data_IF_813097330549
#
_entry.id   IF_813097330549
#
_cell.length_a   1.000
_cell.length_b   1.000
_cell.length_c   1.000
_cell.angle_alpha   90.00
_cell.angle_beta   90.00
_cell.angle_gamma   90.00
#
_symmetry.space_group_name_H-M   'P 1'
#
loop_
_entity.id
_entity.type
_entity.pdbx_description
1 polymer ?
#
# COMPACT_ATOMS: atom_id res chain seq x y z
N UNK A 1 -0.93 11.10 -47.85
CA UNK A 1 0.06 10.93 -46.98
C UNK A 1 -0.53 10.64 -45.95
N UNK A 2 -0.60 9.32 -45.30
CA UNK A 2 -1.39 9.07 -43.47
C UNK A 2 0.31 9.22 -42.73
N UNK A 3 0.17 10.28 -42.18
CA UNK A 3 1.02 10.28 -41.30
C UNK A 3 0.84 9.49 -39.92
N UNK A 4 1.71 8.42 -40.15
CA UNK A 4 1.78 7.37 -39.15
C UNK A 4 1.88 7.74 -37.66
N UNK A 5 0.65 8.39 -36.83
CA UNK A 5 0.53 8.78 -35.61
C UNK A 5 1.65 8.14 -35.17
N UNK A 6 2.67 8.33 -33.87
CA UNK A 6 3.45 7.22 -33.01
C UNK A 6 2.57 6.77 -32.37
N UNK A 7 2.52 5.66 -32.89
CA UNK A 7 1.80 5.00 -31.17
C UNK A 7 1.91 5.10 -29.48
N UNK A 8 0.55 5.53 -29.40
CA UNK A 8 0.59 6.22 -27.97
C UNK A 8 1.80 5.48 -26.93
N UNK A 9 2.53 5.75 -25.82
CA UNK A 9 3.48 4.71 -25.31
C UNK A 9 2.90 4.60 -24.11
N UNK A 10 2.91 2.98 -24.26
CA UNK A 10 2.55 2.36 -23.17
C UNK A 10 2.67 2.47 -22.45
N UNK A 11 1.85 2.96 -21.17
CA UNK A 11 2.28 3.14 -19.93
C UNK A 11 2.85 2.02 -18.98
N UNK A 12 4.18 2.30 -17.62
CA UNK A 12 4.54 1.53 -17.29
C UNK A 12 5.75 0.81 -17.53
N UNK A 13 6.22 0.62 -16.63
CA UNK A 13 8.41 -0.34 -17.47
C UNK A 13 7.89 -1.81 -17.77
N UNK A 14 8.79 -1.31 -18.96
CA UNK A 14 8.79 -2.83 -19.82
C UNK A 14 9.96 -4.14 -19.17
N UNK A 15 9.85 -5.05 -19.03
CA UNK A 15 10.30 -6.18 -18.42
C UNK A 15 9.82 -7.48 -19.53
N UNK A 16 11.00 -8.66 -19.30
CA UNK A 16 11.04 -9.67 -20.27
C UNK A 16 10.23 -10.86 -18.77
N UNK A 17 9.37 -11.70 -19.41
CA UNK A 17 8.97 -12.59 -18.45
C UNK A 17 10.41 -14.07 -18.20
N UNK A 18 10.65 -14.07 -16.99
CA UNK A 18 11.46 -15.24 -16.69
C UNK A 18 10.70 -16.21 -16.11
N UNK A 19 10.38 -17.67 -16.58
CA UNK A 19 9.91 -18.76 -15.86
C UNK A 19 10.39 -19.25 -14.48
N UNK A 20 11.70 -18.87 -14.39
CA UNK A 20 11.93 -19.30 -13.30
C UNK A 20 11.32 -19.31 -12.40
N UNK A 21 11.03 -20.14 -10.94
CA UNK A 21 10.29 -19.62 -9.43
C UNK A 21 11.46 -19.50 -8.36
N UNK A 22 12.80 -19.27 -8.49
CA UNK A 22 13.83 -19.37 -7.65
C UNK A 22 13.66 -18.03 -6.77
N UNK A 23 13.91 -17.41 -5.75
CA UNK A 23 14.29 -16.75 -4.93
C UNK A 23 15.60 -15.84 -5.38
N UNK A 24 16.16 -15.69 -6.68
CA UNK A 24 17.22 -15.07 -7.29
C UNK A 24 16.71 -13.55 -8.45
N UNK A 25 17.62 -12.82 -8.25
CA UNK A 25 18.24 -12.18 -9.38
C UNK A 25 17.60 -12.75 -10.58
N UNK A 26 16.39 -12.67 -11.19
CA UNK A 26 15.96 -12.89 -12.81
C UNK A 26 16.58 -12.44 -13.93
N UNK A 27 17.02 -11.45 -13.81
CA UNK A 27 18.68 -11.48 -14.73
C UNK A 27 17.99 -10.00 -15.31
N UNK A 28 19.18 -9.20 -15.79
CA UNK A 28 18.59 -8.16 -16.43
C UNK A 28 17.46 -7.58 -17.55
N UNK A 29 17.00 -6.79 -17.22
CA UNK A 29 15.79 -6.35 -17.29
C UNK A 29 14.26 -7.53 -17.51
N UNK A 30 14.42 -8.58 -16.43
CA UNK A 30 13.95 -9.45 -16.49
C UNK A 30 12.70 -9.29 -14.89
N UNK A 31 11.76 -10.12 -14.97
CA UNK A 31 10.98 -10.59 -13.51
C UNK A 31 10.05 -11.84 -13.73
N UNK A 32 10.29 -13.02 -12.20
CA UNK A 32 9.58 -13.77 -12.42
C UNK A 32 8.67 -13.63 -11.43
N UNK A 33 7.71 -14.86 -10.95
CA UNK A 33 7.28 -14.79 -9.80
C UNK A 33 7.19 -16.09 -9.05
N UNK A 34 7.24 -16.35 -8.04
CA UNK A 34 8.12 -17.50 -7.06
C UNK A 34 7.27 -18.62 -7.19
N UNK A 35 5.96 -18.58 -7.96
CA UNK A 35 4.85 -19.77 -8.45
C UNK A 35 5.04 -19.58 -9.50
N UNK A 36 4.91 -21.11 -10.30
CA UNK A 36 4.10 -20.66 -12.06
C UNK A 36 2.70 -21.18 -11.86
N UNK A 37 2.19 -21.53 -10.95
CA UNK A 37 1.09 -21.20 -10.38
C UNK A 37 0.76 -19.93 -10.08
N UNK A 38 -0.07 -18.91 -10.99
CA UNK A 38 -0.14 -17.46 -10.51
C UNK A 38 -0.52 -17.40 -9.37
N UNK A 39 -2.03 -18.08 -9.32
CA UNK A 39 -2.94 -17.87 -8.14
C UNK A 39 -2.22 -18.54 -6.71
N UNK A 40 -1.19 -18.72 -6.81
CA UNK A 40 -0.47 -19.33 -5.76
C UNK A 40 0.75 -18.53 -5.85
N UNK A 41 0.98 -17.80 -6.73
CA UNK A 41 2.37 -16.66 -6.48
C UNK A 41 1.64 -15.45 -5.39
N UNK A 42 2.95 -15.87 -4.29
CA UNK A 42 3.10 -14.51 -2.97
C UNK A 42 4.26 -13.60 -3.24
N UNK A 43 4.92 -14.06 -4.45
CA UNK A 43 6.06 -12.79 -4.70
C UNK A 43 6.53 -12.81 -6.34
N UNK A 44 6.82 -11.38 -6.41
CA UNK A 44 7.21 -11.23 -8.00
C UNK A 44 8.70 -10.63 -7.66
N UNK A 45 9.80 -11.27 -8.02
CA UNK A 45 11.29 -10.76 -8.07
C UNK A 45 11.45 -9.99 -9.44
N UNK A 46 12.42 -8.56 -9.51
CA UNK A 46 12.04 -7.84 -10.68
C UNK A 46 13.61 -7.21 -10.28
N UNK A 47 14.02 -6.99 -11.74
CA UNK A 47 15.33 -6.74 -11.99
C UNK A 47 15.33 -5.33 -11.65
N UNK A 48 16.32 -4.83 -11.02
CA UNK A 48 16.94 -3.10 -11.03
C UNK A 48 16.75 -2.54 -12.09
N UNK A 49 16.49 -2.78 -13.13
CA UNK A 49 16.49 -2.36 -14.97
C UNK A 49 15.49 -2.62 -15.71
N UNK A 50 14.87 -2.18 -16.02
CA UNK A 50 13.83 -2.46 -17.03
C UNK A 50 14.37 -3.03 -18.35
N UNK A 51 13.82 -3.91 -19.40
CA UNK A 51 14.28 -4.35 -20.39
C UNK A 51 15.06 -3.15 -21.51
N UNK A 52 14.83 -1.85 -21.44
CA UNK A 52 15.52 -1.05 -22.20
C UNK A 52 16.72 -0.36 -21.36
N UNK A 53 17.41 -1.30 -20.56
CA UNK A 53 17.99 -0.93 -19.04
C UNK A 53 17.67 0.61 -18.63
N UNK A 54 16.86 0.71 -18.23
CA UNK A 54 16.55 2.08 -17.51
C UNK A 54 16.18 1.57 -16.02
N UNK A 55 17.31 2.11 -15.27
CA UNK A 55 16.84 1.76 -13.75
C UNK A 55 15.53 2.29 -13.25
N UNK A 56 15.20 1.12 -12.21
CA UNK A 56 13.34 1.41 -11.91
C UNK A 56 13.81 0.89 -10.51
N UNK A 57 14.95 0.48 -9.65
CA UNK A 57 15.44 -0.10 -8.44
C UNK A 57 14.38 1.26 -7.86
N UNK A 58 14.76 2.13 -7.38
CA UNK A 58 14.36 3.80 -6.55
C UNK A 58 13.10 3.48 -6.62
N UNK A 59 12.05 3.40 -7.96
CA UNK A 59 10.83 3.39 -8.04
C UNK A 59 9.96 2.18 -7.43
N UNK A 60 10.40 1.43 -7.99
CA UNK A 60 9.85 0.34 -7.30
C UNK A 60 9.69 -0.47 -5.88
N UNK A 61 11.12 -0.04 -5.48
CA UNK A 61 11.34 0.11 -4.29
C UNK A 61 10.24 0.88 -3.22
N UNK A 62 9.73 2.25 -3.89
CA UNK A 62 8.62 2.45 -3.07
C UNK A 62 7.07 2.07 -3.07
N UNK A 63 7.07 0.86 -3.83
CA UNK A 63 5.70 0.38 -4.41
C UNK A 63 5.60 -0.21 -3.17
N UNK A 64 6.02 -0.63 -1.76
CA UNK A 64 5.02 -0.94 -0.63
C UNK A 64 5.18 0.15 0.61
N UNK A 65 5.56 1.39 0.08
CA UNK A 65 5.50 2.42 0.66
C UNK A 65 4.40 3.05 1.36
N UNK A 66 3.01 3.00 1.21
CA UNK A 66 1.81 2.84 1.35
C UNK A 66 1.49 2.73 2.88
N UNK A 67 1.05 3.44 4.19
CA UNK A 67 0.61 2.69 5.41
C UNK A 67 -0.80 2.00 5.04
N UNK A 68 -1.43 2.34 4.25
CA UNK A 68 -2.59 0.76 4.23
C UNK A 68 -1.84 -0.70 4.14
N UNK A 69 -3.10 -1.32 4.17
CA UNK A 69 -2.65 -2.97 4.69
C UNK A 69 -2.40 -3.49 3.36
N UNK A 70 -3.41 -2.73 2.07
CA UNK A 70 -2.99 -2.95 0.42
C UNK A 70 -2.26 -1.80 0.33
N UNK A 71 -0.58 -1.95 0.26
CA UNK A 71 0.33 -1.12 -0.58
C UNK A 71 -0.44 -0.73 -1.92
N UNK A 72 -0.70 -1.41 -2.91
CA UNK A 72 -0.88 -0.87 -4.11
C UNK A 72 -1.23 -2.25 -5.26
N UNK A 73 -1.63 -2.34 -6.67
CA UNK A 73 -1.95 -2.66 -7.02
C UNK A 73 -0.92 -3.01 -8.23
N UNK A 74 -0.34 -4.29 -8.29
CA UNK A 74 0.72 -4.63 -9.71
C UNK A 74 -0.54 -4.86 -11.05
N UNK A 75 -0.45 -4.47 -11.91
CA UNK A 75 -0.83 -5.38 -13.69
C UNK A 75 0.56 -4.94 -14.79
N UNK A 76 0.29 -6.49 -14.84
CA UNK A 76 1.40 -7.15 -15.58
C UNK A 76 0.47 -7.43 -17.05
N UNK A 77 1.02 -7.42 -18.18
CA UNK A 77 0.41 -7.39 -19.40
C UNK A 77 1.12 -8.19 -20.36
N UNK A 78 1.15 -9.02 -21.13
CA UNK A 78 2.01 -8.92 -22.59
C UNK A 78 1.55 -8.27 -22.85
N UNK A 79 2.56 -6.98 -23.84
CA UNK A 79 2.24 -5.85 -24.89
C UNK A 79 1.77 -6.47 -26.24
N UNK A 80 2.51 -8.16 -26.35
CA UNK A 80 2.02 -8.71 -27.94
C UNK A 80 0.49 -9.02 -27.53
N UNK A 81 -0.19 -9.44 -26.60
CA UNK A 81 -1.43 -10.08 -26.38
C UNK A 81 -2.25 -9.72 -25.03
N UNK A 82 -2.87 -8.81 -25.25
CA UNK A 82 -3.30 -8.18 -23.99
C UNK A 82 -4.39 -8.90 -23.29
N UNK A 83 -4.55 -10.27 -24.08
CA UNK A 83 -5.41 -11.01 -23.14
C UNK A 83 -5.15 -11.97 -22.29
N UNK A 84 -3.39 -11.84 -22.25
CA UNK A 84 -2.90 -12.29 -21.28
C UNK A 84 -1.73 -11.50 -20.44
N UNK A 85 -2.44 -11.62 -18.84
CA UNK A 85 -2.08 -10.93 -17.75
C UNK A 85 -2.20 -11.35 -16.63
N UNK A 86 -1.45 -10.78 -15.63
CA UNK A 86 -1.64 -11.25 -14.06
C UNK A 86 -1.63 -9.79 -13.31
N UNK A 87 -2.52 -9.84 -12.04
CA UNK A 87 -3.09 -8.59 -11.35
C UNK A 87 -2.68 -9.03 -9.81
N UNK A 88 -2.10 -8.66 -8.90
CA UNK A 88 -1.74 -8.77 -7.84
C UNK A 88 -1.80 -7.48 -7.08
N UNK A 89 -2.09 -7.36 -5.66
CA UNK A 89 -2.30 -6.81 -4.75
C UNK A 89 -1.11 -6.79 -3.84
N UNK A 90 0.13 -5.66 -3.40
CA UNK A 90 0.83 -5.62 -2.69
C UNK A 90 0.65 -5.36 -1.57
N UNK A 91 1.05 -6.26 -0.47
CA UNK A 91 0.91 -6.41 0.91
C UNK A 91 2.04 -5.74 1.55
N UNK A 92 2.79 -5.80 1.65
CA UNK A 92 4.22 -5.62 2.38
C UNK A 92 5.04 -4.48 1.76
N UNK A 93 6.28 -3.89 2.60
CA UNK A 93 7.32 -3.40 2.10
C UNK A 93 8.65 -3.54 1.02
N UNK A 94 8.78 -3.44 0.05
CA UNK A 94 9.40 -4.27 -0.89
C UNK A 94 10.86 -4.28 0.19
N UNK A 95 11.20 -5.79 -0.53
CA UNK A 95 12.65 -5.43 0.01
C UNK A 95 13.55 -5.29 -1.03
N UNK A 96 14.57 -4.71 -1.26
CA UNK A 96 15.51 -4.61 -1.96
C UNK A 96 16.80 -5.94 -2.00
N UNK A 97 17.20 -6.33 -2.13
CA UNK A 97 18.12 -7.82 -2.64
C UNK A 97 18.82 -6.91 -3.65
N UNK A 98 20.09 -7.64 -3.82
CA UNK A 98 21.55 -7.55 -5.03
C UNK A 98 20.89 -7.59 -6.38
N UNK A 99 21.04 -6.82 -6.59
CA UNK A 99 20.52 -6.61 -8.50
C UNK A 99 18.97 -6.87 -8.87
N UNK A 100 17.81 -6.93 -7.65
CA UNK A 100 16.65 -7.18 -8.07
C UNK A 100 15.82 -6.56 -6.65
N UNK A 101 14.61 -6.05 -6.80
CA UNK A 101 13.21 -5.94 -5.74
C UNK A 101 12.52 -7.24 -5.35
N UNK A 102 12.31 -7.24 -4.23
CA UNK A 102 11.33 -8.53 -4.11
C UNK A 102 10.15 -7.89 -3.48
N UNK A 103 9.24 -8.46 -4.28
CA UNK A 103 7.69 -7.69 -4.02
C UNK A 103 7.05 -8.77 -3.05
N UNK A 104 6.45 -8.47 -1.92
CA UNK A 104 5.27 -9.23 -1.48
C UNK A 104 3.51 -8.96 -2.49
N UNK A 105 3.18 -9.75 -2.73
CA UNK A 105 1.97 -10.19 -3.64
C UNK A 105 0.98 -11.15 -3.01
N UNK A 106 -0.31 -10.83 -3.41
CA UNK A 106 -1.42 -11.37 -3.73
C UNK A 106 -2.08 -11.57 -4.66
N UNK A 107 -2.37 -12.83 -5.32
CA UNK A 107 -3.01 -12.53 -6.65
C UNK A 107 -4.46 -12.04 -6.85
N UNK A 108 -4.69 -11.88 -7.72
CA UNK A 108 -6.37 -10.98 -7.75
C UNK A 108 -7.06 -11.86 -8.91
N UNK A 109 -6.30 -11.41 -10.02
CA UNK A 109 -6.75 -12.25 -11.66
C UNK A 109 -5.46 -12.16 -12.17
N UNK A 110 -6.11 -13.26 -13.17
CA UNK A 110 -5.01 -13.50 -14.22
C UNK A 110 -5.75 -14.30 -15.41
N UNK A 111 -5.09 -14.06 -16.55
CA UNK A 111 -5.41 -14.66 -17.87
C UNK A 111 -4.21 -15.28 -18.63
N UNK A 112 -4.82 -16.42 -19.02
CA UNK A 112 -3.61 -17.21 -19.44
C UNK A 112 -1.80 -17.19 -18.69
N UNK A 113 -0.77 -17.60 -19.36
CA UNK A 113 0.63 -18.12 -18.73
C UNK A 113 1.47 -17.09 -19.77
N UNK A 114 2.51 -16.24 -18.91
CA UNK A 114 3.26 -15.80 -19.75
C UNK A 114 4.48 -16.76 -20.28
N UNK A 115 4.81 -16.61 -21.68
CA UNK A 115 5.98 -17.57 -21.77
C UNK A 115 7.46 -16.97 -21.35
N UNK A 116 8.35 -17.83 -21.76
CA UNK A 116 9.63 -17.03 -21.19
C UNK A 116 10.13 -16.06 -22.07
N UNK A 117 10.77 -15.03 -21.81
CA UNK A 117 10.92 -13.96 -22.82
C UNK A 117 9.96 -12.90 -23.02
N UNK A 118 8.42 -13.50 -23.02
CA UNK A 118 7.56 -12.07 -23.75
C UNK A 118 7.94 -11.05 -22.76
N UNK A 119 7.52 -10.10 -23.93
CA UNK A 119 7.28 -8.36 -23.40
C UNK A 119 6.25 -8.00 -22.26
N UNK A 120 6.86 -7.78 -21.38
CA UNK A 120 5.91 -7.26 -20.55
C UNK A 120 5.69 -5.63 -20.57
N UNK A 121 4.44 -4.96 -20.27
CA UNK A 121 4.25 -4.00 -19.64
C UNK A 121 3.98 -4.18 -18.50
N UNK A 122 4.59 -3.48 -17.40
CA UNK A 122 4.17 -3.40 -15.42
C UNK A 122 4.23 -2.00 -15.09
N UNK A 123 2.85 -2.09 -14.75
CA UNK A 123 2.75 -1.16 -14.17
C UNK A 123 1.84 -1.07 -12.41
N UNK A 124 2.20 0.12 -11.56
CA UNK A 124 1.73 0.57 -10.19
C UNK A 124 0.76 1.24 -10.24
N UNK A 125 -0.04 1.45 -9.24
CA UNK A 125 -1.20 2.21 -8.90
C UNK A 125 -0.92 1.68 -7.27
N UNK A 126 -0.54 2.55 -6.91
CA UNK A 126 -0.14 3.01 -5.28
C UNK A 126 -1.56 3.23 -4.64
N UNK A 127 -1.72 2.66 -3.43
CA UNK A 127 -3.14 3.05 -2.81
C UNK A 127 -2.35 4.40 -2.00
N UNK A 128 -3.48 5.11 -1.32
CA UNK A 128 -3.76 5.87 -0.52
C UNK A 128 -2.92 5.77 0.86
N UNK A 129 -2.48 6.46 1.51
CA UNK A 129 -2.44 6.74 3.39
C UNK A 129 -3.68 6.47 3.83
N UNK A 130 -3.28 6.18 5.11
CA UNK A 130 -4.80 6.59 6.09
C UNK A 130 -4.62 7.89 5.98
N UNK A 131 -5.68 8.51 6.23
CA UNK A 131 -5.72 9.81 7.00
C UNK A 131 -5.03 10.31 8.22
N UNK A 132 -4.41 10.86 8.61
CA UNK A 132 -3.99 11.39 10.03
C UNK A 132 -4.86 11.65 11.24
N UNK A 133 -4.84 10.51 12.22
CA UNK A 133 -6.04 10.69 13.42
C UNK A 133 -6.23 12.04 13.37
N UNK A 134 -7.17 11.97 13.63
CA UNK A 134 -7.56 13.45 14.37
C UNK A 134 -7.30 13.85 15.48
N UNK A 135 -6.33 14.70 15.99
CA UNK A 135 -6.15 14.50 17.35
C UNK A 135 -6.69 15.57 18.00
N UNK A 136 -7.85 15.01 19.04
CA UNK A 136 -8.46 15.57 19.81
C UNK A 136 -8.47 16.05 21.16
N UNK A 137 -7.98 17.26 21.63
CA UNK A 137 -7.36 17.56 23.04
C UNK A 137 -8.36 18.28 23.69
N UNK A 138 -8.38 17.87 25.03
CA UNK A 138 -9.30 18.37 26.03
C UNK A 138 -8.51 19.47 26.28
N UNK A 139 -9.07 20.80 26.04
CA UNK A 139 -8.47 21.87 26.66
C UNK A 139 -9.26 21.87 28.31
N UNK A 140 -8.16 23.32 28.89
CA UNK A 140 -8.47 23.18 30.62
C UNK A 140 -10.14 22.91 30.68
N UNK A 141 -10.16 21.98 31.87
CA UNK A 141 -11.38 22.07 32.29
C UNK A 141 -11.41 22.43 33.92
N UNK A 142 -12.61 23.68 33.91
CA UNK A 142 -12.39 24.65 35.17
C UNK A 142 -13.42 24.02 36.08
N UNK A 143 -13.51 23.44 37.48
CA UNK A 143 -14.79 23.62 38.17
C UNK A 143 -14.86 24.72 38.77
N UNK A 144 -16.10 24.84 38.98
CA UNK A 144 -16.68 26.07 39.44
C UNK A 144 -17.17 25.66 40.93
N UNK A 145 -16.83 26.97 41.61
CA UNK A 145 -17.04 26.16 43.50
C UNK A 145 -18.73 26.86 43.98
N UNK A 146 -19.52 26.27 44.23
CA UNK A 146 -20.59 26.82 44.61
C UNK A 146 -21.05 26.65 45.58
N UNK A 147 -21.14 27.87 46.62
CA UNK A 147 -21.11 27.86 48.07
C UNK A 147 -22.00 27.60 48.57
N UNK A 148 -21.85 26.24 48.94
CA UNK A 148 -22.25 25.48 50.02
C UNK A 148 -21.79 24.22 50.82
N UNK A 149 -20.77 24.44 51.16
CA UNK A 149 -19.90 23.44 51.92
C UNK A 149 -19.04 22.12 51.45
N UNK A 150 -18.84 22.59 49.69
CA UNK A 150 -17.99 21.53 48.97
C UNK A 150 -17.65 22.30 47.48
N UNK A 151 -16.29 21.55 47.17
CA UNK A 151 -15.97 22.13 45.63
C UNK A 151 -16.74 21.42 44.80
N UNK A 152 -17.08 21.63 43.61
CA UNK A 152 -17.86 21.28 42.15
C UNK A 152 -16.99 20.53 41.60
N UNK A 153 -16.95 19.60 40.59
CA UNK A 153 -15.52 18.87 39.94
C UNK A 153 -16.29 18.62 38.98
N UNK A 154 -15.64 18.74 37.57
CA UNK A 154 -15.75 18.59 36.66
C UNK A 154 -14.90 17.85 35.76
N UNK A 155 -14.75 16.39 34.84
CA UNK A 155 -13.53 16.20 34.13
C UNK A 155 -14.29 15.34 33.23
N UNK A 156 -13.58 15.80 32.06
CA UNK A 156 -13.78 14.77 30.64
C UNK A 156 -12.35 14.07 30.44
N UNK A 157 -12.86 13.01 30.33
CA UNK A 157 -12.58 12.23 29.71
C UNK A 157 -12.72 11.62 28.04
N UNK A 158 -11.44 11.42 26.75
CA UNK A 158 -11.41 10.60 26.18
C UNK A 158 -10.88 9.32 26.17
N UNK A 159 -12.35 8.07 26.02
CA UNK A 159 -12.47 6.74 26.57
C UNK A 159 -12.12 5.91 25.06
N UNK A 160 -12.45 6.66 24.21
CA UNK A 160 -12.60 6.19 22.46
C UNK A 160 -11.22 5.86 22.22
N UNK A 161 -10.78 5.12 20.82
CA UNK A 161 -9.99 5.41 20.01
C UNK A 161 -9.00 6.12 19.31
N UNK A 162 -8.38 6.15 18.38
CA UNK A 162 -7.76 7.29 18.00
C UNK A 162 -8.51 7.25 16.31
N UNK A 163 -9.59 6.66 16.31
CA UNK A 163 -10.86 6.48 14.72
C UNK A 163 -11.87 6.79 15.64
N UNK A 164 -12.15 6.71 17.07
CA UNK A 164 -13.51 7.28 17.52
C UNK A 164 -13.43 7.77 18.97
N UNK A 165 -13.72 9.13 19.13
CA UNK A 165 -13.64 9.80 20.03
C UNK A 165 -15.38 9.50 20.79
N UNK A 166 -14.60 8.89 22.39
CA UNK A 166 -16.17 8.80 22.46
C UNK A 166 -15.69 10.19 24.46
N UNK A 167 -16.30 10.61 24.95
CA UNK A 167 -16.29 11.30 25.75
C UNK A 167 -16.88 11.36 27.03
N UNK A 168 -16.47 10.60 28.21
CA UNK A 168 -16.88 10.81 28.90
C UNK A 168 -17.04 12.02 29.97
N UNK A 169 -18.20 12.68 30.31
CA UNK A 169 -18.20 13.38 31.66
C UNK A 169 -18.88 13.07 32.74
N UNK A 170 -18.13 13.75 33.64
CA UNK A 170 -18.43 13.53 35.11
C UNK A 170 -18.41 14.83 36.43
N UNK A 171 -19.88 14.99 36.52
CA UNK A 171 -19.87 16.34 37.72
C UNK A 171 -19.98 15.69 38.87
N UNK A 172 -19.17 16.16 40.05
CA UNK A 172 -19.76 16.31 41.13
C UNK A 172 -20.27 17.65 41.69
N UNK A 173 -21.33 16.66 42.46
CA UNK A 173 -22.59 17.59 42.78
C UNK A 173 -22.14 18.17 44.47
N UNK A 174 -22.02 19.10 44.55
CA UNK A 174 -22.12 18.85 46.16
C UNK A 174 -23.31 19.00 47.01
N UNK A 175 -23.84 18.40 47.54
CA UNK A 175 -25.05 18.17 49.00
C UNK A 175 -25.10 19.71 49.28
N UNK A 176 -25.98 19.96 49.12
CA UNK A 176 -26.37 21.28 50.20
C UNK A 176 -26.07 21.15 51.80
N UNK A 177 -25.95 22.21 52.39
CA UNK A 177 -25.80 21.97 53.82
C UNK A 177 -27.23 21.85 54.24
N UNK A 178 -26.84 20.63 55.21
CA UNK A 178 -27.99 20.47 56.80
C UNK A 178 -28.11 21.71 57.37
N UNK A 179 -29.57 22.59 57.38
CA UNK A 179 -29.90 23.17 57.84
C UNK A 179 -30.09 23.35 59.35
#
# INVERSE_FOLDING_TARGET
FVASGEDGAIPGYFYKFDTGTTDADPGAGELRFNNGTYASATAIYIDDADANGVTTQADTATWGGSDSVIKGFIHIVDINDSTTYARFKVGAAVTDATGYNKITVAHLASNNTFSAADELSVTFVRNGDFGDAATIEVGTVTGNTVSAGGSATAAVANAGSASEATFNFTFGIPTGATG
#
